data_IF_426425626125
#
_entry.id   IF_426425626125
#
_cell.length_a   1.000
_cell.length_b   1.000
_cell.length_c   1.000
_cell.angle_alpha   90.00
_cell.angle_beta   90.00
_cell.angle_gamma   90.00
#
_symmetry.space_group_name_H-M   'P 1'
#
loop_
_entity.id
_entity.type
_entity.pdbx_description
1 polymer ?
#
# COMPACT_ATOMS: atom_id res chain seq x y z
N UNK A 1 14.80 -13.99 -16.80
CA UNK A 1 13.89 -13.38 -15.93
C UNK A 1 12.16 -12.88 -16.35
N UNK A 2 11.47 -13.58 -15.20
CA UNK A 2 10.11 -12.97 -15.54
C UNK A 2 9.59 -11.97 -15.02
N UNK A 3 8.35 -10.70 -15.50
CA UNK A 3 8.07 -9.72 -14.74
C UNK A 3 7.04 -10.75 -13.97
N UNK A 4 6.83 -10.17 -12.63
CA UNK A 4 5.54 -10.87 -11.77
C UNK A 4 4.94 -9.95 -11.47
N UNK A 5 3.84 -9.86 -11.74
CA UNK A 5 3.14 -8.73 -11.18
C UNK A 5 2.27 -9.43 -10.00
N UNK A 6 1.79 -8.19 -9.10
CA UNK A 6 1.24 -8.52 -7.69
C UNK A 6 0.07 -7.57 -6.91
N UNK A 7 -1.09 -8.21 -6.91
CA UNK A 7 -1.82 -7.38 -6.73
C UNK A 7 -2.50 -6.55 -5.40
N UNK A 8 -1.22 -7.03 -4.36
CA UNK A 8 -0.92 -6.01 -3.21
C UNK A 8 0.52 -6.87 -2.58
N UNK A 9 0.72 -6.21 -1.61
CA UNK A 9 1.91 -6.67 -1.18
C UNK A 9 2.46 -7.90 -0.52
N UNK A 10 3.14 -8.80 -1.14
CA UNK A 10 3.53 -10.70 -1.16
C UNK A 10 4.87 -10.61 -0.27
N UNK A 11 5.32 -11.52 0.31
CA UNK A 11 6.92 -11.97 0.00
C UNK A 11 7.46 -11.76 -1.26
N UNK A 12 7.87 -10.85 -1.64
CA UNK A 12 8.49 -10.24 -2.80
C UNK A 12 10.04 -10.47 -2.88
N UNK A 13 10.54 -10.88 -1.69
CA UNK A 13 11.82 -11.50 -1.37
C UNK A 13 11.83 -13.24 -2.00
N UNK A 14 10.80 -13.78 -2.45
CA UNK A 14 10.30 -14.75 -2.85
C UNK A 14 10.69 -14.80 -4.87
N UNK A 15 10.10 -13.75 -4.93
CA UNK A 15 10.33 -13.47 -6.61
C UNK A 15 11.47 -12.84 -6.92
N UNK A 16 12.18 -12.47 -5.77
CA UNK A 16 13.88 -11.68 -6.37
C UNK A 16 14.83 -12.64 -6.31
N UNK A 17 14.15 -13.45 -4.88
CA UNK A 17 15.35 -14.97 -5.07
C UNK A 17 15.55 -15.65 -6.09
N UNK A 18 14.13 -16.36 -6.77
CA UNK A 18 13.86 -16.68 -8.52
C UNK A 18 14.40 -16.34 -8.99
N UNK A 19 15.40 -15.24 -9.07
CA UNK A 19 15.88 -14.47 -10.16
C UNK A 19 14.67 -13.74 -11.00
N UNK A 20 13.56 -13.02 -10.59
CA UNK A 20 12.38 -12.12 -11.04
C UNK A 20 11.99 -11.31 -10.72
N UNK A 21 11.57 -10.15 -11.75
CA UNK A 21 11.11 -9.00 -11.37
C UNK A 21 10.13 -8.89 -10.90
N UNK A 22 9.71 -8.36 -9.81
CA UNK A 22 8.54 -8.00 -8.95
C UNK A 22 7.83 -6.45 -9.58
N UNK A 23 6.45 -6.32 -9.78
CA UNK A 23 5.80 -5.32 -9.89
C UNK A 23 4.73 -5.23 -9.43
N UNK A 24 4.54 -4.37 -8.72
CA UNK A 24 3.13 -3.72 -8.86
C UNK A 24 2.02 -3.02 -9.18
N UNK A 25 1.43 -4.13 -9.78
CA UNK A 25 0.13 -3.39 -10.45
C UNK A 25 -0.56 -2.41 -10.29
N UNK A 26 -0.94 -1.90 -8.89
CA UNK A 26 -1.33 -0.81 -8.22
C UNK A 26 -0.72 0.60 -8.85
N UNK A 27 1.20 0.31 -8.60
CA UNK A 27 1.62 1.34 -9.00
C UNK A 27 1.54 1.33 -10.49
N UNK A 28 1.49 0.74 -11.22
CA UNK A 28 1.77 0.32 -12.56
C UNK A 28 0.49 0.91 -13.23
N UNK A 29 -1.07 1.03 -12.42
CA UNK A 29 -2.46 1.24 -12.67
C UNK A 29 -2.31 2.68 -12.68
N UNK A 30 -2.10 3.37 -11.12
CA UNK A 30 -2.23 4.78 -10.83
C UNK A 30 -1.50 5.69 -11.45
N UNK A 31 -0.21 5.22 -11.86
CA UNK A 31 1.09 6.20 -12.17
C UNK A 31 0.79 6.35 -13.89
N UNK A 32 -0.24 4.57 -14.40
CA UNK A 32 0.20 5.12 -15.38
C UNK A 32 -0.87 5.81 -16.74
N UNK A 33 -0.32 5.44 -17.91
CA UNK A 33 -1.03 6.31 -19.20
C UNK A 33 -2.75 6.64 -18.57
N UNK A 34 -3.36 7.65 -18.75
CA UNK A 34 -4.92 7.33 -18.77
C UNK A 34 -5.65 6.76 -17.81
N UNK A 35 -5.24 6.30 -16.34
CA UNK A 35 -5.65 5.69 -15.27
C UNK A 35 -7.35 5.16 -15.42
N UNK A 36 -7.77 6.54 -15.48
CA UNK A 36 -9.46 6.85 -15.85
C UNK A 36 -9.74 6.06 -17.15
N UNK A 37 -9.00 6.06 -18.14
CA UNK A 37 -9.90 4.85 -19.55
C UNK A 37 -9.56 3.75 -19.02
N UNK A 38 -8.20 3.70 -18.07
CA UNK A 38 -8.21 1.79 -17.52
C UNK A 38 -9.49 1.26 -16.75
N UNK A 39 -9.81 2.56 -16.05
CA UNK A 39 -11.49 1.92 -14.98
C UNK A 39 -12.40 1.63 -16.12
N UNK A 40 -12.50 2.59 -17.27
CA UNK A 40 -13.41 2.39 -18.28
C UNK A 40 -13.52 1.42 -18.98
N UNK A 41 -12.09 0.89 -19.78
CA UNK A 41 -11.91 -0.31 -20.30
C UNK A 41 -12.46 -1.36 -19.42
N UNK A 42 -12.76 -1.77 -18.53
CA UNK A 42 -13.02 -2.96 -17.85
C UNK A 42 -14.21 -2.65 -18.22
N UNK A 43 -15.15 -1.80 -17.62
CA UNK A 43 -16.83 -1.67 -17.85
C UNK A 43 -17.17 -1.54 -19.40
N UNK A 44 -16.12 -1.55 -19.68
CA UNK A 44 -16.54 -1.57 -21.36
C UNK A 44 -16.49 -3.19 -22.00
N UNK A 45 -15.46 -3.61 -20.83
CA UNK A 45 -15.41 -5.46 -21.15
C UNK A 45 -16.74 -5.99 -20.36
N UNK A 46 -17.48 -5.25 -19.64
CA UNK A 46 -18.18 -5.41 -18.82
C UNK A 46 -18.56 -5.93 -17.10
N UNK A 47 -17.10 -4.91 -16.78
CA UNK A 47 -17.26 -5.43 -15.53
C UNK A 47 -18.06 -3.84 -14.99
N UNK A 48 -19.22 -4.93 -13.80
CA UNK A 48 -20.11 -3.37 -13.37
C UNK A 48 -19.42 -2.06 -12.61
N UNK A 49 -20.00 -1.15 -12.98
CA UNK A 49 -19.96 0.19 -12.34
C UNK A 49 -19.44 0.20 -11.08
N UNK A 50 -20.28 -0.62 -10.47
CA UNK A 50 -20.10 -0.62 -8.68
C UNK A 50 -19.32 -2.06 -8.19
N UNK A 51 -18.19 -2.12 -8.91
CA UNK A 51 -16.69 -2.17 -8.37
C UNK A 51 -15.76 -1.62 -8.24
N UNK A 52 -15.33 -1.80 -6.78
CA UNK A 52 -13.88 -0.95 -7.11
C UNK A 52 -13.13 -0.60 -8.06
N UNK A 53 -13.13 0.94 -8.03
CA UNK A 53 -12.16 1.51 -9.19
C UNK A 53 -10.39 0.61 -9.62
N UNK A 54 -9.97 0.09 -8.01
CA UNK A 54 -8.40 -0.65 -8.38
C UNK A 54 -8.88 -2.12 -9.14
N UNK A 55 -9.41 -2.46 -8.72
CA UNK A 55 -10.10 -4.32 -9.52
C UNK A 55 -10.37 -3.56 -11.07
N UNK A 56 -11.24 -3.02 -11.51
CA UNK A 56 -11.31 -2.61 -12.83
C UNK A 56 -10.19 -1.91 -13.56
N UNK A 57 -9.17 -1.49 -12.84
CA UNK A 57 -7.87 -0.55 -13.31
C UNK A 57 -6.84 -1.68 -13.64
N UNK A 58 -6.95 -2.40 -12.45
CA UNK A 58 -6.04 -3.93 -12.11
C UNK A 58 -6.06 -4.68 -13.84
N UNK A 59 -7.19 -4.99 -13.61
CA UNK A 59 -8.15 -5.93 -15.13
C UNK A 59 -7.43 -5.30 -16.40
N UNK A 60 -7.65 -3.97 -16.28
CA UNK A 60 -7.18 -3.03 -17.96
C UNK A 60 -6.01 -3.10 -18.10
N UNK A 61 -5.16 -2.92 -16.68
CA UNK A 61 -3.58 -2.45 -16.96
C UNK A 61 -2.53 -4.12 -17.72
N UNK A 62 -3.43 -5.28 -17.21
CA UNK A 62 -2.95 -6.75 -17.42
C UNK A 62 -3.22 -6.81 -18.34
N UNK A 63 -4.26 -7.03 -19.14
CA UNK A 63 -5.59 -7.45 -20.11
C UNK A 63 -5.08 -6.77 -21.44
N UNK A 64 -4.41 -7.26 -22.45
CA UNK A 64 -3.82 -6.53 -23.92
C UNK A 64 -2.48 -6.20 -23.57
N UNK A 65 -1.84 -5.97 -23.12
CA UNK A 65 -0.78 -5.27 -21.97
C UNK A 65 0.65 -6.82 -21.88
N UNK A 66 2.02 -6.39 -21.99
CA UNK A 66 3.03 -7.31 -21.46
C UNK A 66 3.46 -6.80 -20.53
N UNK A 67 2.69 -5.93 -19.78
CA UNK A 67 3.37 -6.01 -18.62
C UNK A 67 3.85 -6.54 -17.73
N UNK A 68 3.70 -7.99 -17.60
CA UNK A 68 3.83 -8.93 -16.83
C UNK A 68 3.37 -10.19 -17.47
N UNK A 69 4.64 -11.45 -17.06
CA UNK A 69 4.54 -12.74 -17.57
C UNK A 69 3.37 -13.30 -17.03
N UNK A 70 3.08 -13.50 -15.68
CA UNK A 70 2.54 -14.14 -14.67
C UNK A 70 2.11 -13.30 -13.25
N UNK A 71 0.87 -13.37 -12.59
CA UNK A 71 0.24 -12.61 -11.60
C UNK A 71 0.48 -13.26 -10.34
N UNK A 72 0.52 -13.30 -9.54
CA UNK A 72 0.34 -13.70 -7.96
C UNK A 72 -0.87 -12.58 -7.14
N UNK A 73 -1.88 -13.30 -7.29
CA UNK A 73 -3.38 -12.59 -6.86
C UNK A 73 -3.47 -12.83 -5.46
N UNK A 74 -3.51 -12.35 -4.60
CA UNK A 74 -4.01 -12.49 -3.24
C UNK A 74 -5.57 -12.29 -2.76
N UNK A 75 -5.74 -13.66 -2.91
CA UNK A 75 -7.10 -14.54 -2.69
C UNK A 75 -7.82 -14.29 -1.39
N UNK A 76 -6.68 -13.85 -0.66
CA UNK A 76 -7.13 -13.64 0.80
C UNK A 76 -6.54 -12.56 2.02
N UNK A 77 -6.96 -11.74 2.37
CA UNK A 77 -6.97 -10.38 3.21
C UNK A 77 -6.49 -9.05 2.53
N UNK A 78 -6.78 -9.16 1.30
CA UNK A 78 -6.58 -8.18 0.48
C UNK A 78 -8.02 -7.28 -0.09
N UNK A 79 -8.27 -7.99 -1.24
CA UNK A 79 -9.79 -7.42 -1.88
C UNK A 79 -11.12 -8.57 -1.70
N UNK A 80 -12.16 -8.67 -1.52
CA UNK A 80 -13.37 -9.73 -1.46
C UNK A 80 -13.07 -9.70 -3.08
N UNK A 81 -12.87 -9.29 -4.06
CA UNK A 81 -13.41 -9.23 -5.70
C UNK A 81 -11.70 -10.31 -6.52
N UNK A 82 -11.00 -10.68 -5.60
CA UNK A 82 -9.51 -11.14 -5.89
C UNK A 82 -9.73 -12.13 -6.64
N UNK A 83 -10.69 -13.35 -6.48
CA UNK A 83 -11.58 -14.32 -7.00
C UNK A 83 -11.50 -14.02 -8.44
N UNK A 84 -12.69 -13.42 -8.65
CA UNK A 84 -13.30 -13.20 -9.92
C UNK A 84 -12.19 -12.46 -10.72
N UNK A 85 -11.49 -11.35 -10.01
CA UNK A 85 -10.43 -10.94 -11.12
C UNK A 85 -9.28 -11.94 -11.80
N UNK A 86 -9.34 -12.86 -10.92
CA UNK A 86 -8.35 -14.12 -11.51
C UNK A 86 -9.14 -14.70 -12.47
N UNK A 87 -10.23 -15.05 -12.03
CA UNK A 87 -11.22 -15.89 -13.42
C UNK A 87 -10.90 -15.08 -14.50
N UNK A 88 -11.27 -13.77 -14.54
CA UNK A 88 -11.46 -13.01 -15.72
C UNK A 88 -9.53 -12.67 -16.30
N UNK A 89 -8.92 -12.56 -15.24
CA UNK A 89 -7.80 -12.46 -15.94
C UNK A 89 -7.31 -14.06 -16.82
N UNK A 90 -7.45 -14.76 -16.30
CA UNK A 90 -7.11 -16.53 -16.73
C UNK A 90 -7.76 -16.57 -17.66
N UNK A 91 -9.39 -16.14 -17.81
CA UNK A 91 -10.10 -16.41 -19.32
C UNK A 91 -9.30 -15.48 -20.59
N UNK A 92 -8.83 -14.45 -19.68
CA UNK A 92 -7.82 -13.32 -21.23
C UNK A 92 -6.45 -14.10 -21.18
N UNK A 93 -6.43 -15.36 -20.74
CA UNK A 93 -4.98 -16.02 -21.10
C UNK A 93 -3.38 -15.58 -20.29
N UNK A 94 -4.05 -15.09 -18.87
CA UNK A 94 -3.08 -14.46 -18.01
C UNK A 94 -2.60 -15.72 -17.08
N UNK A 95 -1.18 -15.79 -17.14
CA UNK A 95 -1.14 -16.90 -16.09
C UNK A 95 -1.45 -16.02 -14.65
N UNK A 96 -1.98 -17.16 -13.90
CA UNK A 96 -2.17 -16.13 -12.57
C UNK A 96 -1.96 -17.35 -11.28
N UNK A 97 -0.80 -16.74 -10.25
CA UNK A 97 -0.42 -17.45 -9.01
C UNK A 97 -1.09 -17.43 -7.69
N UNK A 98 -2.07 -18.22 -7.18
CA UNK A 98 -2.76 -17.56 -6.01
C UNK A 98 -1.91 -17.56 -4.78
N UNK A 99 -1.85 -16.45 -3.88
CA UNK A 99 -1.73 -16.19 -2.36
C UNK A 99 -2.67 -16.11 -1.67
N UNK A 100 -2.27 -16.54 -0.57
CA UNK A 100 -3.69 -16.49 0.73
C UNK A 100 -2.77 -15.65 1.88
N UNK A 101 -3.07 -14.57 2.61
CA UNK A 101 -2.85 -14.35 3.76
C UNK A 101 -4.03 -15.55 4.69
N UNK A 102 -3.60 -16.34 5.92
CA UNK A 102 -4.36 -16.67 6.43
C UNK A 102 -5.34 -15.37 7.62
N UNK A 103 -6.57 -15.15 7.64
CA UNK A 103 -7.39 -14.63 8.34
C UNK A 103 -6.85 -14.25 9.84
N UNK A 104 -6.58 -15.31 10.19
CA UNK A 104 -6.67 -15.41 11.85
C UNK A 104 -4.97 -15.42 11.82
N UNK A 105 -3.88 -14.85 11.03
CA UNK A 105 -2.72 -15.00 11.56
C UNK A 105 -1.98 -16.29 11.48
N UNK A 106 -2.51 -17.34 11.41
CA UNK A 106 -2.41 -18.90 11.41
C UNK A 106 -0.77 -19.16 11.00
N UNK A 107 0.39 -19.11 11.96
CA UNK A 107 1.84 -19.16 11.12
C UNK A 107 1.95 -20.47 10.51
N UNK A 108 1.45 -21.53 10.46
CA UNK A 108 1.74 -22.95 9.91
C UNK A 108 1.36 -22.73 8.16
N UNK A 109 0.05 -22.20 8.41
CA UNK A 109 -0.72 -21.52 7.18
C UNK A 109 -0.16 -20.84 6.29
N UNK A 110 0.09 -19.65 6.73
CA UNK A 110 1.25 -18.63 6.09
C UNK A 110 2.44 -19.51 5.84
N UNK A 111 3.12 -20.08 6.71
CA UNK A 111 4.18 -20.71 5.96
C UNK A 111 3.71 -21.57 4.60
N UNK A 112 2.44 -22.61 4.99
CA UNK A 112 2.04 -23.55 3.71
C UNK A 112 2.24 -22.12 2.56
N UNK A 113 1.42 -20.95 2.51
CA UNK A 113 1.16 -20.23 1.54
C UNK A 113 2.28 -20.08 1.06
N UNK A 114 3.79 -19.72 2.03
CA UNK A 114 4.93 -18.87 1.20
C UNK A 114 6.21 -20.16 0.47
N UNK A 115 5.50 -21.56 1.05
CA UNK A 115 5.80 -22.82 0.60
C UNK A 115 5.37 -23.06 -1.03
N UNK A 116 4.11 -22.97 -0.83
CA UNK A 116 3.49 -23.05 -2.32
C UNK A 116 4.49 -21.89 -3.23
N UNK A 117 4.52 -20.65 -2.77
CA UNK A 117 4.97 -19.57 -3.53
C UNK A 117 6.34 -20.01 -3.88
N UNK A 118 7.05 -20.52 -3.08
CA UNK A 118 8.55 -20.67 -3.68
C UNK A 118 8.68 -22.27 -4.83
N UNK A 119 7.83 -23.21 -4.60
CA UNK A 119 7.57 -24.42 -5.31
C UNK A 119 6.83 -23.02 -6.80
N UNK A 120 6.31 -22.02 -6.88
CA UNK A 120 5.64 -22.36 -7.89
C UNK A 120 6.78 -20.62 -9.24
N UNK A 121 7.82 -20.04 -7.90
CA UNK A 121 8.70 -19.56 -8.52
C UNK A 121 9.80 -20.74 -8.58
N UNK A 122 10.04 -21.99 -8.43
CA UNK A 122 11.63 -22.40 -8.65
C UNK A 122 12.45 -22.02 -7.69
N UNK A 123 12.42 -21.53 -6.23
CA UNK A 123 13.39 -21.14 -5.67
C UNK A 123 13.20 -21.85 -4.07
N UNK A 124 14.00 -21.22 -3.62
CA UNK A 124 14.29 -21.93 -1.99
C UNK A 124 14.35 -21.11 -0.46
N UNK A 125 14.61 -21.26 0.48
CA UNK A 125 14.16 -20.95 1.46
C UNK A 125 16.24 -20.02 1.56
N UNK A 126 16.81 -20.85 1.15
CA UNK A 126 18.44 -20.64 1.60
C UNK A 126 18.44 -19.22 0.90
N UNK A 127 18.12 -18.83 -0.30
CA UNK A 127 17.99 -17.76 -1.36
C UNK A 127 17.35 -16.51 -0.90
N UNK A 128 15.44 -16.82 -0.41
CA UNK A 128 15.05 -16.30 0.12
C UNK A 128 15.65 -15.23 1.29
N UNK A 129 16.30 -16.13 2.44
CA UNK A 129 16.73 -15.25 3.43
C UNK A 129 18.37 -14.37 3.03
N UNK A 130 19.18 -14.89 2.01
CA UNK A 130 20.06 -13.62 1.22
C UNK A 130 19.11 -12.61 1.00
N UNK A 131 18.34 -12.86 0.19
CA UNK A 131 17.39 -11.64 -0.26
C UNK A 131 16.90 -10.87 0.37
N UNK A 132 16.65 -11.47 1.89
CA UNK A 132 15.53 -11.17 2.90
C UNK A 132 16.77 -10.05 3.30
N UNK A 133 17.62 -10.40 3.54
CA UNK A 133 18.90 -9.06 4.27
C UNK A 133 19.14 -8.43 3.36
N UNK A 134 19.03 -7.91 2.20
CA UNK A 134 19.45 -6.83 1.43
C UNK A 134 18.62 -6.22 1.22
N UNK A 135 17.08 -6.38 1.41
CA UNK A 135 15.74 -5.82 1.11
C UNK A 135 15.64 -5.16 2.51
N UNK A 136 15.90 -6.26 3.68
CA UNK A 136 15.73 -5.27 4.88
C UNK A 136 16.64 -3.91 5.00
N UNK A 137 17.75 -4.21 4.69
CA UNK A 137 18.62 -2.83 4.21
C UNK A 137 18.19 -1.72 3.69
N UNK A 138 17.27 -1.86 2.66
CA UNK A 138 16.26 -0.67 1.96
C UNK A 138 15.26 -0.18 3.02
N UNK A 139 14.51 -0.86 3.51
CA UNK A 139 13.48 -1.02 4.53
C UNK A 139 14.16 -0.14 5.46
N UNK A 140 15.17 -0.39 6.29
CA UNK A 140 15.31 0.18 7.51
C UNK A 140 15.93 1.96 7.08
N UNK A 141 16.64 2.06 5.65
CA UNK A 141 16.34 3.41 4.89
C UNK A 141 15.11 4.17 5.12
N UNK A 142 14.25 3.30 3.97
CA UNK A 142 12.72 3.86 4.55
C UNK A 142 11.90 3.97 5.76
N UNK A 143 12.44 3.31 6.70
CA UNK A 143 12.24 3.88 7.94
C UNK A 143 12.63 4.81 8.80
N UNK A 144 14.07 5.55 8.05
CA UNK A 144 14.78 6.58 8.71
C UNK A 144 13.96 7.57 7.69
N UNK A 145 13.37 7.46 6.83
CA UNK A 145 12.40 8.71 5.93
C UNK A 145 11.38 8.71 7.09
N UNK A 146 10.74 7.53 7.19
CA UNK A 146 9.68 7.83 8.10
C UNK A 146 10.08 8.81 9.21
N UNK A 147 11.06 8.40 10.51
CA UNK A 147 11.89 8.88 11.03
C UNK A 147 11.83 10.01 11.14
N UNK A 148 12.13 10.98 10.22
CA UNK A 148 12.65 12.24 9.70
C UNK A 148 11.32 12.78 9.40
N UNK A 149 10.30 11.81 8.74
CA UNK A 149 8.77 12.91 8.93
C UNK A 149 8.09 13.00 9.82
N UNK A 150 7.82 12.17 11.15
CA UNK A 150 7.58 12.44 12.37
C UNK A 150 7.76 13.29 13.47
N UNK A 151 9.24 12.68 13.43
CA UNK A 151 10.15 12.86 14.95
C UNK A 151 11.05 14.58 14.50
N UNK A 152 11.55 15.05 13.63
CA UNK A 152 12.21 16.34 12.95
C UNK A 152 11.40 17.07 12.37
N UNK A 153 10.18 16.62 11.15
CA UNK A 153 9.21 17.60 10.13
C UNK A 153 10.28 17.68 9.13
N UNK A 154 10.97 16.61 8.62
CA UNK A 154 11.60 17.39 7.10
C UNK A 154 11.54 16.71 5.79
N UNK A 155 10.04 15.37 6.49
CA UNK A 155 9.52 14.74 5.02
C UNK A 155 8.40 15.49 5.24
N UNK A 156 7.78 15.25 3.40
CA UNK A 156 6.43 15.72 3.07
C UNK A 156 5.87 14.37 3.61
N UNK A 157 4.77 14.75 3.95
CA UNK A 157 3.87 13.24 4.18
C UNK A 157 3.32 12.59 2.58
N UNK A 158 3.52 13.35 1.30
CA UNK A 158 3.84 12.62 0.02
C UNK A 158 5.12 12.07 -0.29
N UNK A 159 6.21 12.69 -0.15
CA UNK A 159 7.09 12.00 -0.03
C UNK A 159 7.06 10.62 0.90
N UNK A 160 6.61 10.72 2.14
CA UNK A 160 6.70 9.55 3.15
C UNK A 160 5.61 8.56 2.52
N UNK A 161 4.83 8.91 2.02
CA UNK A 161 4.12 7.98 1.36
C UNK A 161 3.96 7.00 0.20
N UNK A 162 5.10 7.92 -0.51
CA UNK A 162 5.67 7.51 -1.69
C UNK A 162 6.85 6.33 -1.41
N UNK A 163 7.54 6.70 -0.53
CA UNK A 163 9.17 5.73 0.14
C UNK A 163 8.53 4.54 0.18
N UNK A 164 7.45 4.89 1.04
CA UNK A 164 6.53 3.32 1.78
C UNK A 164 6.10 2.51 0.60
N UNK A 165 5.37 3.02 0.04
CA UNK A 165 4.13 2.19 -0.64
C UNK A 165 5.47 1.38 -2.21
N UNK A 166 6.62 2.36 -2.06
CA UNK A 166 7.02 1.65 -3.22
C UNK A 166 8.36 0.59 -2.64
N UNK A 167 7.97 0.09 -1.08
CA UNK A 167 8.74 -1.30 -0.81
C UNK A 167 8.17 -2.17 -1.00
N UNK A 168 6.54 -1.92 -1.72
CA UNK A 168 6.24 -3.75 -2.00
C UNK A 168 6.47 -3.97 -3.13
N UNK A 169 7.36 -3.27 -4.35
CA UNK A 169 8.31 -4.22 -5.16
C UNK A 169 9.42 -3.32 -5.76
N UNK A 170 9.87 -2.44 -4.71
CA UNK A 170 10.84 -1.56 -4.52
C UNK A 170 11.18 -1.05 -6.26
N UNK A 171 10.10 -0.55 -6.66
CA UNK A 171 10.09 0.07 -8.30
C UNK A 171 10.84 -0.87 -9.43
N UNK A 172 10.43 -1.86 -9.15
CA UNK A 172 11.45 -3.14 -9.79
C UNK A 172 12.44 -3.13 -9.81
N UNK A 173 13.12 -2.49 -8.97
CA UNK A 173 15.05 -2.54 -9.18
C UNK A 173 15.16 -1.96 -7.83
N UNK A 174 15.49 -3.26 -6.59
CA UNK A 174 16.03 -2.49 -5.53
C UNK A 174 17.50 -1.80 -5.20
N UNK A 175 18.24 -2.18 -6.32
CA UNK A 175 19.77 -1.50 -6.16
C UNK A 175 18.93 -0.34 -6.64
N UNK A 176 18.68 0.50 -7.79
CA UNK A 176 18.25 1.91 -8.22
C UNK A 176 17.52 2.23 -6.83
N UNK A 177 16.52 1.34 -6.56
CA UNK A 177 15.82 2.04 -5.39
C UNK A 177 16.03 2.20 -4.49
N UNK A 178 17.41 1.67 -3.61
CA UNK A 178 18.04 1.67 -2.95
C UNK A 178 18.93 3.09 -3.11
N UNK A 179 19.21 3.48 -4.22
CA UNK A 179 20.53 5.06 -4.40
C UNK A 179 19.56 5.58 -4.62
N UNK A 180 18.05 5.64 -4.85
CA UNK A 180 16.91 6.82 -4.90
C UNK A 180 16.47 7.45 -3.69
N UNK A 181 16.52 6.05 -2.63
CA UNK A 181 16.62 6.36 -0.91
C UNK A 181 17.63 7.38 -0.18
N UNK A 182 18.75 6.64 -0.78
CA UNK A 182 19.93 7.00 -0.34
C UNK A 182 20.34 8.70 -0.71
N UNK A 183 20.20 8.56 -2.12
CA UNK A 183 20.30 10.48 -2.82
C UNK A 183 18.85 11.38 -1.89
N UNK A 184 17.49 10.59 -1.58
CA UNK A 184 16.45 11.22 -0.64
C UNK A 184 17.30 11.82 0.55
N UNK A 185 17.49 10.73 1.57
CA UNK A 185 17.43 11.07 3.01
C UNK A 185 18.77 12.19 2.92
N UNK A 186 20.16 12.50 2.08
CA UNK A 186 20.93 13.17 2.27
C UNK A 186 20.44 14.64 2.12
N UNK A 187 19.36 14.68 0.95
CA UNK A 187 18.84 15.83 0.83
C UNK A 187 17.37 16.04 2.29
N UNK A 188 16.88 15.57 2.93
CA UNK A 188 15.71 14.95 4.27
C UNK A 188 17.16 15.80 5.16
N UNK A 189 17.69 15.47 5.45
CA UNK A 189 18.63 15.77 6.37
C UNK A 189 18.91 17.33 6.65
N UNK A 190 19.15 17.64 5.69
CA UNK A 190 18.96 19.26 5.29
C UNK A 190 17.52 20.42 4.81
N UNK A 191 16.98 19.48 4.83
CA UNK A 191 15.58 19.97 4.44
C UNK A 191 15.51 21.28 5.61
N UNK A 192 14.84 22.34 5.61
CA UNK A 192 14.28 23.37 6.51
C UNK A 192 12.93 22.38 7.08
N UNK A 193 12.95 22.32 8.62
CA UNK A 193 11.86 22.28 9.37
C UNK A 193 10.64 22.68 9.04
N UNK A 194 9.52 21.72 8.78
CA UNK A 194 8.46 21.82 8.56
C UNK A 194 7.63 22.31 9.75
N UNK A 195 6.67 23.14 9.86
CA UNK A 195 5.93 24.29 10.55
C UNK A 195 4.76 23.85 10.83
N UNK A 196 3.92 23.42 10.00
CA UNK A 196 2.52 23.21 10.23
C UNK A 196 2.31 22.27 11.63
N UNK A 197 1.46 23.01 11.83
CA UNK A 197 0.61 23.08 13.03
C UNK A 197 -0.02 21.84 13.54
N UNK A 198 -0.74 20.99 12.58
CA UNK A 198 -1.28 19.77 12.46
C UNK A 198 -0.57 18.71 12.53
N UNK A 199 -0.41 17.72 13.27
CA UNK A 199 -0.14 16.19 12.73
C UNK A 199 -1.45 15.51 12.55
N UNK A 200 -1.82 14.96 11.51
CA UNK A 200 -2.52 14.11 10.70
C UNK A 200 -2.17 12.62 10.20
N UNK A 201 -2.85 11.41 11.04
CA UNK A 201 -2.96 10.42 10.34
C UNK A 201 -3.69 9.82 9.22
N UNK A 202 -2.92 9.57 7.97
CA UNK A 202 -4.01 8.83 6.85
C UNK A 202 -3.98 7.32 7.00
N UNK A 203 -5.30 6.92 7.23
CA UNK A 203 -5.60 5.56 6.94
C UNK A 203 -6.10 4.74 6.03
N UNK A 204 -6.74 3.43 5.95
CA UNK A 204 -7.03 2.91 4.68
C UNK A 204 -6.16 2.66 3.36
N UNK A 205 -6.59 2.14 2.52
CA UNK A 205 -5.52 1.70 1.29
C UNK A 205 -5.10 3.18 0.97
N UNK A 206 -3.85 2.97 0.00
CA UNK A 206 -3.75 3.89 -0.66
C UNK A 206 -4.56 4.76 -1.78
N UNK A 207 -4.56 6.45 -1.34
CA UNK A 207 -5.47 6.72 -2.25
C UNK A 207 -5.40 7.10 -3.68
N UNK A 208 -6.74 6.71 -3.88
CA UNK A 208 -6.71 6.72 -5.75
C UNK A 208 -6.95 8.04 -6.21
N UNK A 209 -6.76 9.31 -5.16
CA UNK A 209 -6.72 10.40 -5.39
C UNK A 209 -5.40 11.20 -5.36
N UNK A 210 -4.62 12.15 -6.66
CA UNK A 210 -3.72 12.34 -7.15
C UNK A 210 -3.51 13.67 -6.41
N UNK A 211 -3.61 14.23 -5.35
CA UNK A 211 -3.80 15.54 -5.25
C UNK A 211 -4.25 15.55 -3.24
N UNK A 212 -4.23 14.56 -2.33
CA UNK A 212 -4.64 14.41 -1.37
C UNK A 212 -3.90 15.05 -0.20
N UNK A 213 -2.51 14.35 -0.68
CA UNK A 213 -1.54 14.79 0.10
C UNK A 213 -1.20 16.17 0.01
N UNK A 214 -1.11 16.90 -1.30
CA UNK A 214 -0.67 18.21 -1.70
C UNK A 214 -1.61 19.55 -1.27
N UNK A 215 -2.88 18.69 -1.33
CA UNK A 215 -3.93 20.29 -0.92
C UNK A 215 -3.89 19.89 0.83
N UNK A 216 -3.77 18.80 1.60
CA UNK A 216 -3.99 18.89 3.50
C UNK A 216 -2.32 19.76 3.73
N UNK A 217 -1.77 19.45 2.70
CA UNK A 217 -0.53 20.37 2.96
C UNK A 217 -0.39 21.96 2.82
N UNK A 218 -1.68 22.05 1.82
CA UNK A 218 -1.61 23.44 1.50
C UNK A 218 -2.78 23.94 2.65
N UNK A 219 -2.97 23.57 3.76
CA UNK A 219 -4.00 23.85 5.13
C UNK A 219 -3.10 24.38 5.84
N UNK A 220 -2.16 24.19 5.72
CA UNK A 220 -1.12 24.40 7.81
C UNK A 220 -1.40 22.92 8.58
N UNK A 221 -1.38 21.86 7.73
CA UNK A 221 -1.36 20.39 8.11
C UNK A 221 -0.75 19.33 7.56
N UNK A 222 0.19 18.53 7.97
CA UNK A 222 0.61 17.60 7.70
C UNK A 222 0.32 15.61 8.12
N UNK A 223 0.96 14.89 6.88
CA UNK A 223 -0.01 13.70 7.26
C UNK A 223 1.39 13.04 7.34
N UNK A 224 1.77 13.09 9.27
CA UNK A 224 3.03 12.43 9.64
C UNK A 224 2.79 10.34 9.49
N UNK A 225 2.15 9.94 9.87
CA UNK A 225 1.46 8.59 9.68
C UNK A 225 0.41 8.31 8.58
N UNK A 226 1.02 6.94 7.72
CA UNK A 226 0.46 6.48 6.72
C UNK A 226 0.44 5.12 6.93
N UNK A 227 -0.80 4.69 7.23
CA UNK A 227 -0.84 3.17 7.97
C UNK A 227 -0.80 2.31 7.00
N UNK A 228 -1.29 1.88 5.84
CA UNK A 228 -1.37 0.72 4.73
C UNK A 228 0.11 1.09 4.45
N UNK A 229 0.54 1.94 3.90
CA UNK A 229 1.74 2.36 3.27
C UNK A 229 3.31 1.98 3.58
N UNK A 230 2.98 2.40 4.82
CA UNK A 230 4.12 1.98 5.99
C UNK A 230 4.21 0.00 6.15
N UNK A 231 2.73 -0.03 6.25
CA UNK A 231 2.89 -1.76 6.04
C UNK A 231 3.99 -2.17 5.69
N UNK A 232 3.84 -1.38 3.85
CA UNK A 232 4.52 -2.09 2.77
C UNK A 232 6.19 -2.26 3.19
N UNK A 233 6.47 -1.44 4.13
CA UNK A 233 7.62 -1.32 4.67
C UNK A 233 8.67 -2.47 5.08
N UNK A 234 7.68 -2.62 5.95
CA UNK A 234 7.82 -3.92 6.53
C UNK A 234 8.24 -3.48 8.05
N UNK A 235 7.80 -2.20 8.90
CA UNK A 235 8.47 -1.59 10.06
C UNK A 235 8.83 -1.92 11.27
N UNK A 236 9.36 -3.40 11.39
CA UNK A 236 9.00 -4.28 12.36
C UNK A 236 10.17 -5.04 12.34
N UNK A 237 11.43 -4.66 11.57
CA UNK A 237 13.00 -5.19 11.80
C UNK A 237 12.59 -6.60 12.26
N UNK A 238 11.88 -7.76 12.05
CA UNK A 238 11.90 -8.85 12.26
C UNK A 238 12.87 -10.07 11.47
N UNK A 239 13.88 -10.62 12.24
CA UNK A 239 14.38 -11.39 11.41
C UNK A 239 13.94 -12.86 10.76
N UNK A 240 12.67 -13.45 11.97
CA UNK A 240 11.95 -14.73 10.83
C UNK A 240 11.13 -13.68 9.61
N UNK A 241 11.34 -14.11 8.55
CA UNK A 241 10.28 -13.72 7.23
C UNK A 241 9.28 -14.14 7.79
N UNK A 242 8.72 -15.22 8.18
CA UNK A 242 7.22 -15.41 8.37
C UNK A 242 7.02 -14.74 9.40
N UNK A 243 7.36 -14.54 10.70
CA UNK A 243 6.96 -13.32 11.65
C UNK A 243 6.81 -12.15 11.18
N UNK A 244 7.76 -11.58 10.06
CA UNK A 244 7.47 -10.74 9.76
C UNK A 244 6.47 -10.39 8.23
N UNK A 245 5.93 -11.20 8.05
CA UNK A 245 4.81 -11.57 6.86
C UNK A 245 3.53 -11.53 8.07
N UNK A 246 3.76 -12.30 9.30
CA UNK A 246 2.45 -12.70 10.18
C UNK A 246 2.61 -11.34 10.94
N UNK A 247 3.39 -10.21 11.52
CA UNK A 247 3.23 -8.85 11.74
C UNK A 247 2.96 -7.59 10.88
N UNK A 248 3.14 -8.11 9.35
CA UNK A 248 2.13 -6.75 8.72
C UNK A 248 0.68 -7.10 8.67
N UNK A 249 0.57 -6.01 8.93
CA UNK A 249 -1.22 -5.92 9.66
C UNK A 249 -1.99 -6.01 8.62
N UNK A 250 -1.70 -5.24 7.30
CA UNK A 250 -2.79 -5.00 6.78
C UNK A 250 -3.80 -6.35 6.00
N UNK A 251 -3.07 -7.25 5.81
CA UNK A 251 -3.92 -8.67 5.26
C UNK A 251 -4.97 -9.11 6.10
N UNK A 252 -4.82 -8.72 7.52
CA UNK A 252 -5.48 -9.11 8.61
C UNK A 252 -6.65 -9.07 9.13
N UNK A 253 -7.56 -9.54 9.81
CA UNK A 253 -8.04 -8.82 10.53
C UNK A 253 -8.28 -7.06 11.26
N UNK A 254 -9.01 -6.44 11.10
CA UNK A 254 -9.13 -4.66 11.93
C UNK A 254 -8.71 -4.42 13.10
N UNK A 255 -9.23 -5.43 13.92
CA UNK A 255 -8.48 -5.14 15.33
C UNK A 255 -6.78 -5.56 15.53
N UNK A 256 -6.43 -6.10 15.11
CA UNK A 256 -5.07 -6.27 14.92
C UNK A 256 -4.35 -5.29 14.23
N UNK A 257 -5.08 -4.17 13.45
CA UNK A 257 -4.44 -3.29 12.42
C UNK A 257 -4.89 -1.69 13.29
N UNK A 258 -6.31 -2.22 13.81
CA UNK A 258 -6.21 -0.83 15.33
C UNK A 258 -5.21 -0.51 16.35
N UNK A 259 -5.03 -2.05 16.41
CA UNK A 259 -3.89 -1.73 17.99
C UNK A 259 -2.72 -1.38 17.49
N UNK A 260 -2.43 -1.44 15.61
CA UNK A 260 -0.95 -0.90 15.42
C UNK A 260 -1.51 1.07 15.42
N UNK A 261 -2.42 1.24 14.64
CA UNK A 261 -3.02 2.31 14.15
C UNK A 261 -3.28 3.41 15.90
N UNK A 262 -3.23 2.90 16.97
CA UNK A 262 -4.07 3.57 18.47
C UNK A 262 -2.33 3.53 18.77
N UNK A 263 -1.20 2.94 18.46
CA UNK A 263 0.60 2.64 19.29
C UNK A 263 0.79 4.34 18.11
N UNK A 264 0.39 4.14 17.22
CA UNK A 264 0.96 5.21 16.23
C UNK A 264 0.27 6.46 16.67
N UNK A 265 -0.52 6.50 16.75
CA UNK A 265 -1.64 7.87 17.03
C UNK A 265 -0.62 8.56 18.85
N UNK A 266 -0.56 7.77 19.04
CA UNK A 266 -0.18 8.29 20.41
C UNK A 266 1.39 8.45 20.27
N UNK A 267 2.29 7.49 19.87
CA UNK A 267 3.38 7.54 19.38
C UNK A 267 4.08 9.33 18.73
N UNK A 268 2.85 9.43 17.99
CA UNK A 268 3.31 10.62 16.96
C UNK A 268 2.53 11.72 17.10
N UNK A 269 1.93 11.24 18.12
CA UNK A 269 1.28 12.59 18.93
C UNK A 269 0.11 13.55 17.34
N UNK A 270 -0.94 12.30 16.82
CA UNK A 270 -1.56 12.75 16.24
C UNK A 270 -3.11 13.31 16.12
N UNK A 271 -3.47 14.60 16.20
CA UNK A 271 -4.36 16.04 16.18
C UNK A 271 -5.93 14.91 15.30
N UNK A 272 -5.37 14.90 14.81
CA UNK A 272 -6.48 13.89 13.81
C UNK A 272 -6.46 12.94 12.81
N UNK A 273 -7.73 11.92 12.30
CA UNK A 273 -7.22 11.14 11.30
C UNK A 273 -8.13 11.25 10.44
N UNK A 274 -7.15 11.32 8.85
CA UNK A 274 -8.54 11.02 7.62
C UNK A 274 -8.44 9.38 7.35
N UNK A 275 -9.35 9.00 7.45
CA UNK A 275 -9.60 7.59 7.07
C UNK A 275 -10.64 7.62 5.87
N UNK A 276 -9.51 7.26 4.91
CA UNK A 276 -9.93 7.08 3.29
C UNK A 276 -10.25 5.86 3.34
N UNK A 277 -11.54 5.78 2.52
CA UNK A 277 -12.18 4.39 1.77
C UNK A 277 -12.40 4.72 0.13
N UNK A 278 -12.20 3.66 -0.77
CA UNK A 278 -12.50 3.20 -1.62
C UNK A 278 -13.86 2.74 -2.04
N UNK A 279 -14.52 3.61 -2.65
CA UNK A 279 -15.86 3.00 -3.27
C UNK A 279 -15.80 1.45 -3.83
N UNK A 280 -16.59 1.01 -3.07
CA UNK A 280 -17.40 -0.38 -3.60
C UNK A 280 -16.11 -1.62 -2.78
N UNK A 281 -15.09 -0.94 -1.61
CA UNK A 281 -14.84 -1.68 -0.90
C UNK A 281 -15.20 -2.70 0.37
N UNK A 282 -14.68 -3.70 0.77
CA UNK A 282 -15.92 -3.91 2.10
C UNK A 282 -14.97 -3.11 3.25
N UNK A 283 -14.01 -2.91 3.26
CA UNK A 283 -13.21 -1.35 3.92
C UNK A 283 -14.36 -0.81 4.45
N UNK A 284 -14.83 -0.25 3.43
CA UNK A 284 -16.02 0.86 4.04
C UNK A 284 -17.05 0.39 5.06
N UNK A 285 -17.47 -1.10 5.07
CA UNK A 285 -18.24 -1.78 6.36
C UNK A 285 -17.08 -1.44 7.43
N UNK A 286 -15.60 -1.49 7.68
CA UNK A 286 -14.56 -1.49 8.80
C UNK A 286 -14.99 0.16 9.69
N UNK A 287 -15.62 0.91 8.63
CA UNK A 287 -15.49 2.23 9.19
C UNK A 287 -15.95 2.24 10.22
N UNK A 288 -17.52 1.74 10.67
CA UNK A 288 -18.02 1.45 11.55
C UNK A 288 -17.41 1.65 12.82
N UNK A 289 -16.07 0.42 12.60
CA UNK A 289 -15.46 -0.06 13.93
C UNK A 289 -14.35 0.99 14.03
N UNK A 290 -13.86 1.56 13.56
CA UNK A 290 -12.82 2.44 13.20
C UNK A 290 -13.60 4.19 13.64
N UNK A 291 -14.10 4.64 13.58
CA UNK A 291 -14.94 5.27 14.15
C UNK A 291 -15.84 5.11 16.03
N UNK A 292 -15.64 3.77 16.28
CA UNK A 292 -16.12 3.47 17.66
C UNK A 292 -14.87 3.16 18.32
N UNK A 293 -13.79 3.30 17.73
CA UNK A 293 -12.86 2.60 18.55
C UNK A 293 -11.18 3.52 18.62
N UNK A 294 -11.41 4.55 17.51
CA UNK A 294 -10.41 5.67 17.86
C UNK A 294 -10.77 6.39 18.63
N UNK A 295 -10.05 7.22 19.33
CA UNK A 295 -10.43 8.44 20.46
C UNK A 295 -9.88 9.71 20.00
N UNK A 296 -9.23 9.81 18.53
CA UNK A 296 -8.45 10.88 18.49
C UNK A 296 -9.80 11.34 17.13
N UNK A 297 -10.54 12.72 16.50
CA UNK A 297 -11.31 12.81 15.85
C UNK A 297 -10.80 12.56 13.87
N UNK A 298 -11.95 11.99 13.57
CA UNK A 298 -11.43 11.34 12.29
C UNK A 298 -12.77 12.21 10.93
N UNK A 299 -11.85 12.03 9.84
CA UNK A 299 -12.73 12.61 8.42
C UNK A 299 -12.56 11.46 7.98
N UNK A 300 -13.89 10.74 7.61
CA UNK A 300 -13.86 9.38 6.37
C UNK A 300 -14.20 10.07 4.96
N UNK A 301 -13.20 9.91 4.43
CA UNK A 301 -13.07 10.38 2.64
C UNK A 301 -13.45 9.48 2.19
N UNK A 302 -14.42 9.08 0.64
CA UNK A 302 -14.50 8.34 0.02
C UNK A 302 -13.78 8.39 -1.67
N UNK A 303 -13.07 8.29 -2.31
CA UNK A 303 -12.60 8.14 -3.56
C UNK A 303 -13.39 6.80 -4.53
N UNK A 304 -13.61 7.05 -6.02
CA UNK A 304 -14.05 6.54 -6.64
C UNK A 304 -13.36 6.08 -7.76
N UNK A 305 -12.67 7.30 -8.73
CA UNK A 305 -11.56 6.67 -9.86
C UNK A 305 -10.85 7.77 -9.51
N UNK A 306 -9.69 6.97 -10.68
CA UNK A 306 -8.31 8.34 -9.99
C UNK A 306 -8.53 10.06 -10.66
N UNK A 307 -7.80 10.49 -10.27
CA UNK A 307 -8.27 12.01 -10.30
C UNK A 307 -7.87 13.05 -9.03
N UNK A 308 -8.17 14.23 -8.99
CA UNK A 308 -8.10 15.39 -7.78
C UNK A 308 -9.67 15.14 -7.07
N UNK A 309 -9.47 15.14 -5.71
CA UNK A 309 -10.42 15.34 -4.99
C UNK A 309 -11.41 16.40 -5.85
N UNK A 310 -12.90 15.96 -5.61
CA UNK A 310 -13.56 16.89 -5.92
C UNK A 310 -14.36 17.88 -4.79
N UNK A 311 -15.04 19.11 -5.82
CA UNK A 311 -14.98 19.92 -4.59
C UNK A 311 -15.83 19.73 -2.93
N UNK A 312 -16.60 18.60 -3.24
CA UNK A 312 -16.88 18.10 -1.56
C UNK A 312 -16.37 17.25 -1.05
N UNK A 313 -14.84 16.69 -1.01
CA UNK A 313 -14.61 16.20 -0.50
C UNK A 313 -13.58 17.66 -0.38
N UNK A 314 -12.95 18.07 -0.70
CA UNK A 314 -11.88 19.23 -0.86
C UNK A 314 -12.94 20.19 0.22
N UNK A 315 -14.05 20.72 0.33
CA UNK A 315 -14.70 21.59 1.48
C UNK A 315 -14.77 20.51 2.87
N UNK A 316 -14.82 19.77 2.54
CA UNK A 316 -14.58 18.32 3.86
C UNK A 316 -13.22 18.40 4.88
N UNK A 317 -12.55 18.10 3.79
CA UNK A 317 -11.29 18.52 4.75
C UNK A 317 -11.08 19.87 4.92
N UNK A 318 -11.15 20.77 4.30
CA UNK A 318 -10.99 21.99 4.95
C UNK A 318 -11.51 22.35 6.47
N UNK A 319 -13.19 22.04 6.66
CA UNK A 319 -13.63 21.74 7.26
C UNK A 319 -13.43 21.08 8.73
N UNK A 320 -12.75 20.07 8.68
CA UNK A 320 -11.94 19.37 9.25
C UNK A 320 -11.36 19.80 9.93
N UNK A 321 -9.56 20.41 8.77
CA UNK A 321 -8.60 21.18 9.29
C UNK A 321 -8.77 22.24 10.30
N UNK A 322 -10.22 23.14 9.63
CA UNK A 322 -10.69 24.20 10.58
C UNK A 322 -10.86 24.00 12.15
N UNK A 323 -11.59 22.85 12.09
CA UNK A 323 -12.55 22.28 13.59
C UNK A 323 -11.06 21.82 14.09
N UNK A 324 -10.27 21.27 13.68
CA UNK A 324 -8.72 20.56 14.60
C UNK A 324 -7.87 22.11 15.08
N UNK A 325 -7.73 23.33 14.95
CA UNK A 325 -7.30 24.50 15.04
C UNK A 325 -7.57 24.55 16.18
#
# INVERSE_FOLDING_TARGET
MARIGMTTTVPVEVILAAGHVPIDLNNVFITGAEPVRKVEAAEDAGYPRNICGWIKGLYSTVVGSDCVDAVIAVTQGDCSNTHALMETWQMAGVRVIPFAYPFDRDVDLLRLQMNKMLEAMGTDWDRVLVVKADVDRVRRKVAEIDRLTWQENRVSGADNHLFQVSCSDFNSDVTRFEADVDAFLEQAVQAPVRREGLRLGYIGVPPIFTDLYSYVESMDARVVFNEVQRQFAMPYDEPDIIEQYRRYTYPYGIFGRLDDIQAEIERRQLDGVIHYVQSFCYRQIEDIIVRKKLKVPILTIEGDKPGCMDARTRLRVDGFIEMLK
#
